data_IF_525190526106
#
_entry.id   IF_525190526106
#
_cell.length_a   1.000
_cell.length_b   1.000
_cell.length_c   1.000
_cell.angle_alpha   90.00
_cell.angle_beta   90.00
_cell.angle_gamma   90.00
#
_symmetry.space_group_name_H-M   'P 1'
#
loop_
_entity.id
_entity.type
_entity.pdbx_description
1 polymer ?
#
# COMPACT_ATOMS: atom_id res chain seq x y z
N UNK A 1 7.24 -23.55 -10.28
CA UNK A 1 8.07 -23.68 -9.44
C UNK A 1 7.60 -24.52 -7.85
N UNK A 2 8.41 -24.87 -7.32
CA UNK A 2 7.91 -26.37 -6.40
C UNK A 2 7.68 -26.08 -5.37
N UNK A 3 7.64 -24.26 -4.43
CA UNK A 3 7.66 -24.11 -3.42
C UNK A 3 5.74 -23.28 -3.91
N UNK A 4 4.81 -24.10 -2.54
CA UNK A 4 3.32 -23.58 -2.49
C UNK A 4 3.35 -22.23 -2.16
N UNK A 5 3.80 -21.53 -1.74
CA UNK A 5 4.03 -19.93 -1.44
C UNK A 5 4.00 -19.14 -2.59
N UNK A 6 3.02 -18.18 -2.78
CA UNK A 6 2.21 -17.26 -3.79
C UNK A 6 1.58 -16.09 -3.30
N UNK A 7 1.68 -15.33 -3.92
CA UNK A 7 0.51 -13.65 -4.23
C UNK A 7 -0.33 -13.74 -5.16
N UNK A 8 -1.74 -14.16 -4.59
CA UNK A 8 -2.51 -13.83 -5.72
C UNK A 8 -3.14 -12.87 -5.98
N UNK A 9 -2.89 -12.30 -7.32
CA UNK A 9 -3.61 -10.19 -7.36
C UNK A 9 -4.51 -10.65 -7.78
N UNK A 10 -5.74 -10.10 -7.65
CA UNK A 10 -7.33 -10.02 -7.73
C UNK A 10 -7.00 -8.35 -8.48
N UNK A 11 -6.91 -8.18 -9.77
CA UNK A 11 -7.21 -7.05 -10.71
C UNK A 11 -8.86 -6.57 -11.13
N UNK A 12 -9.42 -7.50 -11.08
CA UNK A 12 -10.90 -6.84 -10.76
C UNK A 12 -11.08 -6.35 -9.32
N UNK A 13 -10.83 -6.94 -7.55
CA UNK A 13 -10.72 -6.07 -6.52
C UNK A 13 -9.94 -4.53 -6.73
N UNK A 14 -8.99 -4.49 -7.52
CA UNK A 14 -8.12 -3.43 -7.45
C UNK A 14 -9.02 -2.82 -8.54
N UNK A 15 -9.63 -2.92 -9.48
CA UNK A 15 -10.64 -1.81 -10.25
C UNK A 15 -11.86 -1.73 -9.50
N UNK A 16 -12.72 -2.44 -8.75
CA UNK A 16 -13.98 -2.01 -8.25
C UNK A 16 -13.27 -1.07 -6.97
N UNK A 17 -11.94 -1.27 -6.07
CA UNK A 17 -11.60 -0.27 -5.56
C UNK A 17 -11.31 0.92 -5.60
N UNK A 18 -10.63 0.95 -7.04
CA UNK A 18 -10.75 2.78 -7.85
C UNK A 18 -11.84 3.33 -7.50
N UNK A 19 -13.23 2.20 -8.51
CA UNK A 19 -14.55 2.59 -8.74
C UNK A 19 -15.09 3.27 -6.91
N UNK A 20 -14.65 2.62 -5.91
CA UNK A 20 -14.99 3.62 -4.80
C UNK A 20 -14.42 4.88 -4.11
N UNK A 21 -13.12 4.82 -5.15
CA UNK A 21 -12.45 6.12 -4.75
C UNK A 21 -13.23 6.87 -6.13
N UNK A 22 -13.54 6.81 -6.94
CA UNK A 22 -14.62 7.66 -7.58
C UNK A 22 -15.59 8.13 -6.93
N UNK A 23 -16.48 6.77 -6.45
CA UNK A 23 -17.60 7.06 -5.51
C UNK A 23 -17.68 8.35 -4.77
N UNK A 24 -16.83 8.23 -3.76
CA UNK A 24 -16.14 9.18 -2.83
C UNK A 24 -15.76 10.76 -3.51
N UNK A 25 -15.00 10.61 -4.73
CA UNK A 25 -14.50 11.83 -5.20
C UNK A 25 -14.81 12.10 -6.34
N UNK A 26 -16.44 12.10 -6.84
CA UNK A 26 -16.67 11.92 -8.34
C UNK A 26 -15.88 13.20 -9.20
N UNK A 27 -15.48 14.19 -8.90
CA UNK A 27 -15.00 15.30 -9.52
C UNK A 27 -13.66 16.08 -9.19
N UNK A 28 -12.97 15.05 -8.53
CA UNK A 28 -11.42 14.79 -8.84
C UNK A 28 -10.61 13.79 -9.44
N UNK A 29 -9.84 14.77 -10.21
CA UNK A 29 -8.77 13.29 -10.83
C UNK A 29 -8.12 12.28 -9.85
N UNK A 30 -7.63 11.57 -10.17
CA UNK A 30 -7.04 10.44 -9.10
C UNK A 30 -5.83 10.26 -9.88
N UNK A 31 -4.49 10.50 -8.69
CA UNK A 31 -3.36 10.21 -8.98
C UNK A 31 -3.09 8.83 -7.99
N UNK A 32 -2.98 7.34 -8.46
CA UNK A 32 -2.94 6.30 -7.57
C UNK A 32 -1.68 6.08 -7.41
N UNK A 33 -1.12 6.20 -5.96
CA UNK A 33 -0.15 6.09 -5.36
C UNK A 33 0.36 4.70 -5.35
N UNK A 34 1.29 4.44 -6.50
CA UNK A 34 1.92 2.82 -6.33
C UNK A 34 3.68 2.59 -6.40
N UNK A 35 4.18 3.46 -5.01
CA UNK A 35 5.02 3.17 -4.91
C UNK A 35 5.36 2.07 -3.84
N UNK A 36 7.27 1.57 -3.77
CA UNK A 36 7.38 0.66 -3.15
C UNK A 36 6.35 -0.55 -3.64
N UNK A 37 6.80 -0.69 -4.93
CA UNK A 37 6.76 -2.03 -6.27
C UNK A 37 4.70 -2.00 -5.93
N UNK A 38 3.90 -1.20 -6.06
CA UNK A 38 2.77 -1.06 -5.34
C UNK A 38 2.22 -1.65 -4.14
N UNK A 39 2.68 -1.06 -3.21
CA UNK A 39 2.52 -1.74 -2.04
C UNK A 39 2.47 -3.40 -2.40
N UNK A 40 3.81 -3.93 -2.25
CA UNK A 40 4.04 -5.20 -2.47
C UNK A 40 3.42 -5.75 -3.72
N UNK A 41 2.41 -5.10 -4.22
CA UNK A 41 1.71 -6.23 -5.47
C UNK A 41 2.33 -6.43 -6.79
N UNK A 42 3.00 -5.82 -7.17
CA UNK A 42 3.81 -5.17 -8.48
C UNK A 42 3.69 -4.28 -9.38
N UNK A 43 4.37 -3.41 -9.64
CA UNK A 43 4.20 -1.67 -10.29
C UNK A 43 3.72 -1.63 -11.85
N UNK A 44 4.11 -2.45 -12.05
CA UNK A 44 3.82 -3.07 -13.83
C UNK A 44 2.59 -3.41 -13.89
N UNK A 45 2.07 -4.38 -13.29
CA UNK A 45 0.87 -5.28 -12.88
C UNK A 45 -0.49 -4.39 -12.30
N UNK A 46 0.02 -3.54 -11.21
CA UNK A 46 -1.13 -2.71 -11.06
C UNK A 46 -1.55 -1.41 -11.97
N UNK A 47 -0.24 -0.80 -12.31
CA UNK A 47 -0.11 0.38 -13.89
C UNK A 47 -1.31 -0.09 -14.60
N UNK A 48 -1.01 -1.49 -14.89
CA UNK A 48 -2.14 -2.21 -16.16
C UNK A 48 -3.35 -2.32 -15.66
N UNK A 49 -3.82 -2.46 -14.52
CA UNK A 49 -5.08 -2.89 -13.81
C UNK A 49 -5.33 -1.53 -13.32
N UNK A 50 -4.59 -0.38 -13.36
CA UNK A 50 -5.67 0.81 -12.92
C UNK A 50 -5.06 2.07 -14.31
N UNK A 51 -5.28 1.25 -15.44
CA UNK A 51 -4.86 2.15 -17.11
C UNK A 51 -5.93 3.21 -16.99
N UNK A 52 -6.89 3.55 -16.38
CA UNK A 52 -7.58 4.75 -16.34
C UNK A 52 -7.96 5.39 -15.33
N UNK A 53 -6.82 5.76 -14.57
CA UNK A 53 -6.78 6.63 -13.86
C UNK A 53 -5.77 8.09 -14.49
N UNK A 54 -6.21 9.30 -13.85
CA UNK A 54 -5.30 10.08 -14.47
C UNK A 54 -3.97 10.09 -14.07
N UNK A 55 -3.17 9.65 -13.75
CA UNK A 55 -2.06 9.95 -12.96
C UNK A 55 -1.65 8.91 -12.10
N UNK A 56 -0.32 8.92 -11.50
CA UNK A 56 0.51 7.53 -10.64
C UNK A 56 1.55 8.40 -9.82
N UNK A 57 1.53 8.47 -8.79
CA UNK A 57 2.27 8.45 -7.69
C UNK A 57 2.70 7.76 -7.06
N UNK A 58 4.50 8.09 -7.69
CA UNK A 58 5.66 6.96 -7.32
C UNK A 58 6.45 7.48 -6.02
N UNK A 59 7.65 6.97 -4.98
CA UNK A 59 8.86 7.61 -4.20
C UNK A 59 9.78 8.22 -5.26
N UNK A 60 10.03 7.79 -6.28
CA UNK A 60 11.82 7.88 -6.71
C UNK A 60 11.56 7.48 -8.27
N UNK A 61 12.88 8.00 -9.00
CA UNK A 61 13.03 8.17 -10.56
C UNK A 61 12.80 6.57 -11.06
N UNK A 62 13.28 5.87 -10.34
CA UNK A 62 13.11 4.63 -10.75
C UNK A 62 11.93 3.97 -10.87
N UNK A 63 11.48 4.31 -10.40
CA UNK A 63 9.90 3.91 -10.34
C UNK A 63 9.01 4.15 -11.45
N UNK A 64 9.22 5.39 -11.72
CA UNK A 64 8.24 6.25 -13.03
C UNK A 64 9.21 5.68 -13.84
N UNK A 65 10.48 5.03 -14.09
CA UNK A 65 11.08 4.92 -15.58
C UNK A 65 10.66 3.66 -15.46
N UNK A 66 10.25 2.92 -14.34
CA UNK A 66 9.86 1.13 -14.65
C UNK A 66 8.49 1.36 -15.11
N UNK A 67 7.35 2.57 -14.56
CA UNK A 67 6.17 2.45 -15.37
C UNK A 67 6.38 3.54 -16.72
N UNK A 68 6.84 4.51 -17.09
CA UNK A 68 7.33 4.70 -18.64
C UNK A 68 7.44 3.14 -19.76
N UNK A 69 8.86 2.24 -19.13
CA UNK A 69 9.13 1.05 -19.55
C UNK A 69 7.89 0.17 -19.68
N UNK A 70 7.10 -0.07 -18.72
CA UNK A 70 5.31 -0.71 -18.87
C UNK A 70 4.66 0.15 -19.61
N UNK A 71 4.66 1.34 -20.00
CA UNK A 71 3.68 1.57 -21.40
C UNK A 71 3.67 3.09 -20.65
N UNK A 72 2.97 3.40 -19.67
CA UNK A 72 2.21 4.43 -18.95
C UNK A 72 1.96 5.46 -19.26
N UNK A 73 1.33 5.93 -19.98
CA UNK A 73 1.22 7.68 -20.79
C UNK A 73 1.18 8.77 -19.71
N UNK A 74 0.06 8.20 -18.89
CA UNK A 74 -0.43 9.26 -17.76
C UNK A 74 0.45 10.14 -17.15
N UNK A 75 -0.16 11.05 -16.29
CA UNK A 75 1.04 12.14 -15.40
C UNK A 75 1.42 11.10 -14.19
N UNK A 76 2.86 11.25 -14.47
CA UNK A 76 3.70 10.82 -12.87
C UNK A 76 4.14 11.39 -12.23
N UNK A 77 3.86 11.71 -11.32
CA UNK A 77 4.44 12.27 -9.92
C UNK A 77 5.34 11.84 -8.72
N UNK A 78 7.13 12.24 -8.93
CA UNK A 78 8.16 11.76 -8.03
C UNK A 78 7.61 12.46 -6.59
N UNK A 79 6.73 11.98 -5.62
CA UNK A 79 6.15 12.05 -4.39
C UNK A 79 7.43 12.91 -3.33
N UNK A 80 8.46 12.14 -3.51
CA UNK A 80 9.98 13.00 -2.77
C UNK A 80 10.88 13.70 -3.79
N UNK A 81 10.24 13.84 -4.86
CA UNK A 81 10.96 14.64 -5.74
C UNK A 81 11.93 14.08 -6.33
N UNK A 82 13.28 14.75 -6.58
CA UNK A 82 14.30 13.94 -7.18
C UNK A 82 15.70 13.95 -5.67
N UNK A 83 16.52 13.46 -5.99
CA UNK A 83 17.53 13.04 -5.02
C UNK A 83 18.94 14.14 -5.40
N UNK A 84 19.14 13.60 -6.49
CA UNK A 84 20.43 14.81 -6.92
C UNK A 84 20.15 15.37 -8.36
N UNK A 85 20.61 16.38 -8.61
CA UNK A 85 20.28 17.75 -9.77
C UNK A 85 20.15 16.95 -11.22
N UNK A 86 21.54 15.60 -10.99
CA UNK A 86 21.47 14.57 -12.40
C UNK A 86 20.50 14.25 -12.68
N UNK A 87 18.98 13.85 -11.96
CA UNK A 87 17.99 13.30 -12.51
C UNK A 87 17.48 14.15 -13.41
N UNK A 88 17.43 15.69 -12.77
CA UNK A 88 16.66 16.37 -13.76
C UNK A 88 15.97 16.06 -15.79
N UNK A 89 17.46 15.99 -16.29
CA UNK A 89 17.63 15.81 -17.50
C UNK A 89 16.40 14.48 -17.61
N UNK A 90 16.57 13.36 -16.89
CA UNK A 90 15.26 12.35 -17.08
C UNK A 90 13.95 12.74 -16.73
N UNK A 91 13.94 13.56 -15.68
CA UNK A 91 12.79 14.31 -15.45
C UNK A 91 12.02 14.71 -16.98
N UNK A 92 12.69 15.59 -17.74
CA UNK A 92 12.31 16.22 -18.88
C UNK A 92 12.14 15.22 -20.22
N UNK A 93 12.94 14.50 -19.95
CA UNK A 93 12.91 13.26 -21.31
C UNK A 93 11.91 12.35 -20.93
N UNK A 94 11.04 11.77 -19.98
CA UNK A 94 10.42 10.84 -19.32
C UNK A 94 9.00 11.45 -19.25
N UNK A 95 8.83 13.02 -18.90
CA UNK A 95 8.04 13.65 -18.59
C UNK A 95 7.46 13.37 -17.02
N UNK A 96 7.87 13.71 -15.97
CA UNK A 96 7.94 13.28 -14.52
C UNK A 96 7.98 14.66 -14.45
N UNK A 97 6.61 14.46 -13.06
CA UNK A 97 6.72 15.94 -12.31
C UNK A 97 7.43 15.82 -11.39
N UNK A 98 8.62 16.41 -10.69
CA UNK A 98 8.98 16.21 -9.49
C UNK A 98 7.60 17.21 -7.99
N UNK A 99 8.10 16.61 -6.75
CA UNK A 99 7.32 17.35 -5.86
C UNK A 99 8.87 17.98 -5.18
N UNK A 100 8.68 19.58 -5.35
CA UNK A 100 9.71 20.50 -5.09
C UNK A 100 8.99 20.65 -3.36
N UNK A 101 10.08 20.23 -2.58
CA UNK A 101 10.03 20.22 -0.82
C UNK A 101 10.90 20.88 -0.17
N UNK A 102 12.17 21.15 -1.36
CA UNK A 102 13.56 22.38 -0.06
C UNK A 102 13.89 23.40 -0.78
N UNK A 103 14.33 23.95 -0.31
CA UNK A 103 15.39 24.92 -1.13
C UNK A 103 16.78 24.65 -2.08
N UNK A 104 16.87 23.54 -1.65
CA UNK A 104 18.01 22.79 -2.81
C UNK A 104 17.09 22.39 -4.13
N UNK A 105 16.29 21.62 -4.15
CA UNK A 105 15.69 21.25 -5.28
C UNK A 105 15.41 22.44 -5.74
N UNK A 106 14.17 23.75 -5.13
CA UNK A 106 13.95 24.80 -5.96
C UNK A 106 15.40 25.60 -6.71
N UNK A 107 16.88 25.33 -6.19
CA UNK A 107 17.63 25.71 -6.58
C UNK A 107 18.05 25.45 -7.94
N UNK A 108 18.37 23.83 -8.00
CA UNK A 108 18.58 23.11 -8.80
C UNK A 108 17.72 22.89 -9.89
N UNK A 109 16.50 23.37 -9.81
CA UNK A 109 15.62 23.92 -10.78
C UNK A 109 15.49 25.17 -11.86
N UNK A 110 16.09 25.96 -10.91
CA UNK A 110 16.74 27.47 -11.30
C UNK A 110 17.30 27.73 -12.48
N UNK A 111 18.60 26.83 -11.95
CA UNK A 111 19.60 27.04 -12.95
C UNK A 111 19.35 25.38 -13.95
N UNK A 112 18.89 24.48 -14.02
CA UNK A 112 18.90 23.75 -14.81
C UNK A 112 18.20 23.70 -16.36
N UNK A 113 19.33 23.60 -17.00
CA UNK A 113 19.28 23.86 -18.41
C UNK A 113 18.05 22.59 -19.44
N UNK A 114 17.22 22.12 -19.37
CA UNK A 114 16.46 21.68 -19.91
C UNK A 114 15.71 21.96 -21.34
N UNK A 115 15.41 21.14 -22.31
CA UNK A 115 15.01 21.09 -23.60
C UNK A 115 13.34 21.41 -23.21
N UNK A 116 12.30 21.19 -22.28
CA UNK A 116 11.57 21.05 -22.12
C UNK A 116 11.12 21.54 -20.43
N UNK A 117 10.23 22.34 -20.49
CA UNK A 117 10.16 22.66 -19.15
C UNK A 117 9.14 21.13 -18.85
N UNK A 118 9.40 21.31 -17.47
CA UNK A 118 8.84 20.14 -16.30
C UNK A 118 7.49 20.87 -15.15
N UNK A 119 6.83 19.94 -15.50
CA UNK A 119 5.32 20.01 -14.49
C UNK A 119 6.09 19.61 -12.67
N UNK A 120 5.66 20.44 -12.29
CA UNK A 120 6.22 20.26 -10.94
C UNK A 120 4.99 20.51 -10.18
N UNK A 121 5.03 19.46 -9.03
CA UNK A 121 4.70 19.95 -7.50
C UNK A 121 4.70 20.45 -6.46
N UNK A 122 4.48 21.44 -5.77
CA UNK A 122 5.10 22.49 -4.57
C UNK A 122 4.17 22.08 -3.28
N UNK A 123 5.26 21.32 -2.50
CA UNK A 123 4.80 21.00 -0.96
C UNK A 123 4.95 21.97 -0.17
N UNK A 124 3.51 22.05 0.57
CA UNK A 124 3.16 22.55 1.50
C UNK A 124 3.21 21.92 3.37
N UNK A 125 3.85 21.89 3.75
CA UNK A 125 4.03 21.69 5.17
C UNK A 125 2.97 22.18 6.44
N UNK A 126 1.64 21.89 6.19
CA UNK A 126 0.34 22.22 6.63
C UNK A 126 0.49 21.70 8.16
N UNK A 127 1.20 20.83 8.29
CA UNK A 127 1.55 20.76 9.99
C UNK A 127 2.21 18.63 10.16
N UNK A 128 2.26 18.47 9.23
CA UNK A 128 2.75 17.18 9.31
C UNK A 128 4.22 17.03 9.68
N UNK A 129 4.72 18.24 9.48
CA UNK A 129 6.32 18.49 9.68
C UNK A 129 7.41 17.09 9.63
N UNK A 130 6.98 16.66 7.96
CA UNK A 130 7.88 15.63 7.15
C UNK A 130 8.98 16.38 5.80
N UNK A 131 8.54 16.66 5.15
CA UNK A 131 8.85 17.27 4.08
C UNK A 131 7.71 18.44 3.67
N UNK A 132 8.31 19.54 2.57
CA UNK A 132 7.60 20.79 2.12
C UNK A 132 8.19 22.06 2.84
N UNK A 133 7.66 23.12 2.22
CA UNK A 133 8.34 24.43 2.94
C UNK A 133 6.95 25.21 3.72
N UNK A 134 7.27 25.50 4.80
CA UNK A 134 6.07 26.62 5.72
C UNK A 134 5.31 26.99 4.85
N UNK A 135 3.84 27.33 5.19
CA UNK A 135 3.26 28.30 4.53
C UNK A 135 3.63 29.89 4.23
N UNK A 136 4.26 30.47 5.59
CA UNK A 136 4.87 31.69 4.92
C UNK A 136 5.91 31.82 3.65
N UNK A 137 6.67 30.48 3.76
CA UNK A 137 7.27 30.71 2.57
C UNK A 137 6.90 30.67 1.05
N UNK A 138 5.97 30.01 0.97
CA UNK A 138 4.80 29.77 -0.18
C UNK A 138 4.99 30.99 -1.17
N UNK A 139 3.77 31.88 -0.89
CA UNK A 139 4.40 33.33 -1.75
C UNK A 139 5.28 33.45 -2.58
N UNK A 140 6.66 33.22 -1.83
CA UNK A 140 8.21 33.61 -2.07
C UNK A 140 8.19 32.63 -3.01
N UNK A 141 8.36 31.48 -2.80
CA UNK A 141 8.67 29.78 -3.62
C UNK A 141 7.93 29.95 -4.88
N UNK A 142 6.73 29.75 -5.12
CA UNK A 142 6.20 29.76 -6.09
C UNK A 142 6.28 31.07 -7.09
N UNK A 143 6.26 31.74 -6.70
CA UNK A 143 6.99 33.11 -7.18
C UNK A 143 7.99 32.80 -8.23
N UNK A 144 9.04 32.40 -7.35
CA UNK A 144 10.36 31.78 -8.26
C UNK A 144 10.38 30.20 -9.00
N UNK A 145 9.55 29.77 -8.73
CA UNK A 145 9.13 28.71 -9.38
C UNK A 145 8.63 29.24 -10.99
N UNK A 146 7.46 30.00 -10.29
CA UNK A 146 7.06 30.23 -11.91
C UNK A 146 7.64 31.04 -12.68
N UNK A 147 8.45 32.19 -12.47
CA UNK A 147 9.85 32.55 -12.81
C UNK A 147 10.85 31.40 -13.68
N UNK A 148 10.89 30.21 -13.40
CA UNK A 148 11.90 29.43 -13.60
C UNK A 148 11.75 28.64 -14.43
N UNK A 149 12.68 29.23 -15.53
CA UNK A 149 12.26 28.54 -17.46
C UNK A 149 11.72 26.91 -17.44
N UNK A 150 13.12 26.32 -16.68
CA UNK A 150 13.35 24.99 -16.69
C UNK A 150 11.65 24.21 -15.51
N UNK A 151 10.68 24.84 -15.31
CA UNK A 151 9.57 24.73 -14.79
C UNK A 151 8.47 25.27 -15.58
N UNK A 152 7.21 23.55 -16.06
CA UNK A 152 6.14 24.31 -16.44
C UNK A 152 5.25 24.99 -16.14
N UNK A 153 3.78 24.01 -15.76
CA UNK A 153 2.58 24.33 -14.47
C UNK A 153 3.37 23.75 -13.72
N UNK A 154 3.01 24.38 -12.18
CA UNK A 154 2.97 24.20 -10.60
C UNK A 154 1.59 24.32 -10.09
N UNK A 155 1.68 22.60 -9.63
CA UNK A 155 0.53 22.04 -8.87
C UNK A 155 1.04 22.19 -7.29
N UNK A 156 -0.13 22.48 -6.57
CA UNK A 156 0.65 22.41 -4.92
C UNK A 156 -0.29 20.89 -4.23
N UNK A 157 0.65 20.57 -3.12
CA UNK A 157 0.43 19.57 -2.59
C UNK A 157 0.66 19.84 -1.07
N UNK A 158 -0.85 19.27 -0.51
CA UNK A 158 0.25 18.64 1.19
C UNK A 158 -0.34 17.29 1.86
N UNK A 159 0.01 17.06 2.71
CA UNK A 159 -0.34 15.52 3.25
C UNK A 159 -0.89 15.50 4.72
N UNK A 160 -1.92 15.33 5.10
CA UNK A 160 -2.40 14.76 6.27
C UNK A 160 -2.06 14.12 6.91
N UNK A 161 -1.51 14.52 8.46
CA UNK A 161 -1.20 13.49 9.20
C UNK A 161 -2.08 12.32 10.14
N UNK A 162 -3.24 13.37 10.09
CA UNK A 162 -4.18 12.69 11.31
C UNK A 162 -5.66 12.04 10.69
N UNK A 163 -5.29 11.77 8.76
CA UNK A 163 -6.75 11.98 8.66
C UNK A 163 -7.60 10.51 9.10
N UNK A 164 -6.83 9.46 9.23
CA UNK A 164 -7.35 8.32 10.17
C UNK A 164 -8.31 8.32 10.71
N UNK A 165 -8.12 9.39 11.48
CA UNK A 165 -8.79 9.40 13.07
C UNK A 165 -9.82 10.89 12.92
N UNK A 166 -10.98 10.09 12.32
CA UNK A 166 -12.25 11.33 12.85
C UNK A 166 -12.35 12.25 13.63
N UNK A 167 -12.21 12.29 15.08
CA UNK A 167 -12.74 12.90 15.90
C UNK A 167 -11.13 13.67 16.65
N UNK A 168 -9.77 13.58 15.46
CA UNK A 168 -8.44 14.60 15.58
C UNK A 168 -9.24 15.77 14.61
N UNK A 169 -8.57 16.74 15.46
CA UNK A 169 -9.12 18.22 14.87
C UNK A 169 -7.88 18.90 13.78
N UNK A 170 -6.83 17.92 13.82
CA UNK A 170 -5.88 18.33 12.78
C UNK A 170 -5.43 18.66 11.66
N UNK A 171 -6.77 17.68 11.07
CA UNK A 171 -6.93 17.02 10.03
C UNK A 171 -7.91 18.49 9.27
N UNK A 172 -8.82 18.85 10.35
CA UNK A 172 -9.20 20.51 9.65
C UNK A 172 -8.46 21.37 9.99
N UNK A 173 -7.55 21.93 10.69
CA UNK A 173 -6.43 23.16 10.74
C UNK A 173 -5.60 22.75 9.85
N UNK A 174 -5.12 21.43 9.36
CA UNK A 174 -4.56 21.20 8.03
C UNK A 174 -5.19 21.41 6.49
N UNK A 175 -6.36 21.18 6.80
CA UNK A 175 -7.51 21.46 5.15
C UNK A 175 -7.73 22.80 5.16
N UNK A 176 -7.85 23.85 6.02
CA UNK A 176 -8.08 25.08 6.52
C UNK A 176 -6.29 25.81 5.86
N UNK A 177 -5.58 25.99 6.93
CA UNK A 177 -4.17 26.42 6.26
C UNK A 177 -3.96 25.98 4.72
N UNK A 178 -3.76 25.22 4.26
CA UNK A 178 -3.79 24.56 3.04
C UNK A 178 -4.80 25.53 1.69
N UNK A 179 -6.26 25.65 2.36
CA UNK A 179 -6.72 26.22 1.75
C UNK A 179 -6.74 28.07 1.39
N UNK A 180 -6.26 28.23 2.66
CA UNK A 180 -6.01 29.92 2.91
C UNK A 180 -4.66 29.88 1.63
N UNK A 181 -3.62 29.14 1.66
CA UNK A 181 -2.98 29.76 0.76
C UNK A 181 -2.78 29.36 -0.90
N UNK A 182 -4.27 28.73 -0.88
CA UNK A 182 -4.35 28.08 -2.33
C UNK A 182 -5.29 28.61 -3.13
N UNK A 183 -5.99 29.81 -2.66
CA UNK A 183 -7.11 30.30 -2.76
C UNK A 183 -6.74 31.22 -4.13
N UNK A 184 -5.89 32.26 -4.44
CA UNK A 184 -5.71 32.66 -5.62
C UNK A 184 -4.63 32.20 -6.48
N UNK A 185 -3.68 31.13 -6.18
CA UNK A 185 -2.62 30.56 -6.61
C UNK A 185 -3.37 30.50 -8.68
N UNK A 186 -4.61 29.92 -8.74
CA UNK A 186 -4.60 29.47 -10.15
C UNK A 186 -4.25 28.15 -10.46
N UNK A 187 -3.00 27.48 -9.28
CA UNK A 187 -2.75 26.14 -9.54
C UNK A 187 -4.04 24.96 -8.93
N UNK A 188 -3.62 23.71 -9.94
CA UNK A 188 -4.55 22.87 -9.49
C UNK A 188 -4.02 21.94 -8.04
N UNK A 189 -4.33 21.51 -7.71
CA UNK A 189 -4.39 21.59 -6.22
C UNK A 189 -4.53 20.14 -5.26
N UNK A 190 -3.38 19.35 -4.44
CA UNK A 190 -3.93 18.05 -3.92
C UNK A 190 -3.67 17.85 -2.64
N UNK A 191 -4.98 17.31 -1.79
CA UNK A 191 -4.55 16.98 -0.47
C UNK A 191 -4.86 15.70 0.28
N UNK A 192 -6.13 15.18 -0.15
CA UNK A 192 -6.96 14.06 0.21
C UNK A 192 -5.62 13.10 -0.51
N UNK A 193 -5.30 12.10 0.97
CA UNK A 193 -4.85 10.90 0.99
C UNK A 193 -6.06 10.16 1.09
N UNK A 194 -6.09 8.35 0.97
CA UNK A 194 -6.83 7.44 1.03
C UNK A 194 -7.72 8.05 2.01
N UNK A 195 -7.84 8.15 3.39
CA UNK A 195 -8.21 8.51 4.77
C UNK A 195 -9.26 10.08 3.84
N UNK A 196 -8.27 10.67 3.48
CA UNK A 196 -8.98 12.22 3.37
C UNK A 196 -10.01 12.12 1.88
N UNK A 197 -9.96 11.24 1.40
CA UNK A 197 -11.16 10.55 0.03
C UNK A 197 -12.24 9.80 0.85
N UNK A 198 -11.92 9.39 1.66
CA UNK A 198 -13.03 8.76 2.44
C UNK A 198 -13.96 9.46 3.67
N UNK A 199 -13.01 10.30 4.35
CA UNK A 199 -13.70 10.77 5.90
C UNK A 199 -13.42 12.25 5.72
N UNK A 200 -12.85 12.61 4.09
CA UNK A 200 -12.98 14.10 4.43
C UNK A 200 -13.27 14.89 3.02
N UNK A 201 -14.17 15.14 2.81
CA UNK A 201 -15.05 16.29 1.36
C UNK A 201 -14.39 16.93 1.27
N UNK A 202 -14.22 18.34 2.08
CA UNK A 202 -13.30 19.35 2.06
C UNK A 202 -12.03 19.35 1.38
N UNK A 203 -11.11 18.05 1.60
CA UNK A 203 -10.13 17.91 1.00
C UNK A 203 -10.05 17.25 -0.53
N UNK A 204 -11.54 16.78 -1.10
CA UNK A 204 -11.34 16.54 -2.60
C UNK A 204 -11.39 17.62 -3.24
N UNK A 205 -9.74 18.20 -3.58
CA UNK A 205 -9.97 18.67 -4.63
C UNK A 205 -9.49 18.57 -5.94
N UNK A 206 -9.16 19.35 -6.99
CA UNK A 206 -8.43 18.94 -8.22
C UNK A 206 -7.84 17.46 -8.48
N UNK A 207 -6.96 17.24 -7.37
CA UNK A 207 -6.73 15.66 -7.26
C UNK A 207 -6.87 15.38 -6.09
N UNK A 208 -7.11 13.59 -6.15
CA UNK A 208 -6.90 13.01 -4.93
C UNK A 208 -5.63 12.18 -4.83
N UNK A 209 -5.26 11.78 -3.91
CA UNK A 209 -4.43 10.93 -3.58
C UNK A 209 -4.61 9.21 -3.60
N UNK A 210 -5.74 8.26 -3.65
CA UNK A 210 -5.66 7.28 -3.01
C UNK A 210 -4.34 6.22 -2.65
N UNK A 211 -4.11 5.49 -2.09
CA UNK A 211 -2.77 4.54 -1.91
C UNK A 211 -3.91 3.33 -1.10
N UNK A 212 -3.38 3.26 0.13
CA UNK A 212 -3.84 1.91 0.62
C UNK A 212 -5.27 1.37 0.34
N UNK A 213 -6.46 2.21 0.13
CA UNK A 213 -7.77 1.88 -0.01
C UNK A 213 -7.41 1.51 -1.21
N UNK A 214 -6.73 1.66 -2.51
CA UNK A 214 -6.98 0.84 -4.05
C UNK A 214 -6.25 -0.60 -3.32
N UNK A 215 -5.72 -1.00 -2.46
CA UNK A 215 -5.40 -2.84 -1.90
C UNK A 215 -6.31 -2.86 -1.25
N UNK A 216 -7.71 -2.70 -1.23
CA UNK A 216 -8.07 -3.12 0.10
C UNK A 216 -8.58 -2.97 1.22
N UNK A 217 -7.58 -2.05 1.47
CA UNK A 217 -7.31 -1.71 3.45
C UNK A 217 -8.14 -0.48 3.60
N UNK A 218 -8.93 -0.86 4.81
CA UNK A 218 -9.40 0.41 5.56
C UNK A 218 -8.39 1.30 5.80
N UNK A 219 -8.43 3.15 5.27
CA UNK A 219 -7.59 3.67 5.89
C UNK A 219 -8.36 4.48 6.85
N UNK A 220 -9.06 3.97 7.49
CA UNK A 220 -10.05 4.69 8.65
C UNK A 220 -9.49 4.11 10.13
N UNK A 221 -8.97 4.27 11.38
CA UNK A 221 -9.46 3.93 12.77
C UNK A 221 -10.72 3.39 13.14
N UNK A 222 -10.77 2.05 13.21
CA UNK A 222 -12.04 1.66 13.58
C UNK A 222 -13.36 0.77 12.83
N UNK A 223 -12.73 1.22 11.41
CA UNK A 223 -13.47 0.88 9.98
C UNK A 223 -12.72 -0.12 9.62
N UNK A 224 -13.62 -1.26 9.07
CA UNK A 224 -13.20 -2.27 8.24
C UNK A 224 -13.33 -2.57 7.14
N UNK A 225 -12.25 -2.84 5.92
CA UNK A 225 -12.32 -2.64 4.75
C UNK A 225 -13.63 -3.11 4.29
N UNK A 226 -14.93 -3.65 5.06
CA UNK A 226 -15.91 -3.89 4.43
C UNK A 226 -16.69 -3.55 4.42
N UNK A 227 -17.20 -2.43 5.53
CA UNK A 227 -17.72 -1.39 6.04
C UNK A 227 -17.89 -0.08 4.79
N UNK A 228 -16.38 0.01 4.19
CA UNK A 228 -16.55 0.78 2.91
C UNK A 228 -16.35 0.28 1.91
N UNK A 229 -16.84 -0.75 1.41
CA UNK A 229 -17.31 -1.57 0.51
C UNK A 229 -15.67 -1.98 -0.56
N UNK A 230 -15.02 -2.14 0.42
CA UNK A 230 -13.76 -2.32 -0.48
C UNK A 230 -13.24 -3.80 -0.39
N UNK A 231 -12.37 -4.31 -1.24
CA UNK A 231 -12.32 -5.71 -1.72
C UNK A 231 -10.52 -6.42 -1.52
N UNK A 232 -10.14 -7.13 -1.23
CA UNK A 232 -8.90 -7.32 -0.83
C UNK A 232 -8.24 -7.08 -2.40
N UNK A 233 -6.80 -7.09 -2.65
CA UNK A 233 -6.31 -7.12 -3.51
C UNK A 233 -5.62 -8.31 -3.74
N UNK A 234 -4.88 -8.83 -2.90
CA UNK A 234 -3.36 -9.45 -2.43
C UNK A 234 -4.04 -10.69 -1.26
N UNK A 235 -4.20 -12.19 -1.83
CA UNK A 235 -4.04 -12.77 -1.32
C UNK A 235 -2.83 -13.52 -0.97
N UNK A 236 -2.20 -13.74 0.30
CA UNK A 236 -1.06 -14.38 0.65
C UNK A 236 -0.99 -16.02 0.86
N UNK A 237 -0.66 -16.93 -0.21
CA UNK A 237 -1.31 -18.45 0.18
C UNK A 237 -0.02 -18.84 0.34
N UNK A 238 -0.22 -20.47 0.86
CA UNK A 238 0.84 -21.61 1.09
C UNK A 238 -0.08 -22.69 1.09
N UNK A 239 0.49 -23.79 1.43
CA UNK A 239 0.12 -25.25 2.09
C UNK A 239 0.83 -25.50 3.01
N UNK A 240 0.04 -26.76 3.66
CA UNK A 240 0.42 -27.52 4.53
C UNK A 240 1.46 -28.37 3.88
N UNK A 241 2.63 -28.72 4.29
CA UNK A 241 3.49 -29.58 3.66
C UNK A 241 4.32 -30.75 4.85
N UNK A 242 3.72 -30.47 5.92
CA UNK A 242 4.13 -31.67 6.93
C UNK A 242 2.98 -31.84 8.43
N UNK A 243 2.35 -32.37 8.64
CA UNK A 243 1.23 -32.85 9.84
C UNK A 243 2.53 -33.59 10.67
N UNK A 244 2.72 -33.17 11.98
CA UNK A 244 3.24 -33.93 12.90
C UNK A 244 2.30 -34.66 14.19
N UNK A 245 2.00 -35.82 14.85
CA UNK A 245 1.65 -35.45 15.89
C UNK A 245 2.68 -35.43 17.02
N UNK A 246 2.18 -35.14 17.96
CA UNK A 246 3.11 -34.37 19.23
C UNK A 246 2.48 -34.79 20.38
N UNK A 247 2.95 -34.94 21.49
CA UNK A 247 2.79 -35.63 22.94
C UNK A 247 2.46 -34.34 23.78
N UNK A 248 1.70 -34.53 24.79
CA UNK A 248 1.50 -33.15 25.85
C UNK A 248 2.88 -33.00 26.62
N UNK A 249 2.99 -32.10 26.66
CA UNK A 249 4.36 -31.30 26.85
C UNK A 249 5.27 -31.25 25.98
N UNK A 250 5.19 -31.60 24.56
CA UNK A 250 6.21 -31.33 23.44
C UNK A 250 6.21 -29.77 23.48
N UNK A 251 7.72 -29.34 23.07
CA UNK A 251 7.35 -27.72 22.42
C UNK A 251 7.37 -27.72 20.93
N UNK A 252 7.10 -26.79 20.56
CA UNK A 252 7.03 -26.28 19.36
C UNK A 252 7.85 -25.13 19.02
N UNK A 253 8.90 -24.99 18.06
CA UNK A 253 9.60 -24.27 17.16
C UNK A 253 10.67 -23.65 17.90
N UNK A 254 11.32 -22.57 17.20
CA UNK A 254 12.26 -21.77 18.25
C UNK A 254 11.97 -21.72 19.80
N UNK A 255 12.58 -21.79 20.40
CA UNK A 255 12.67 -21.42 22.32
C UNK A 255 11.92 -22.19 22.78
N UNK A 256 11.19 -22.80 22.02
CA UNK A 256 9.85 -23.96 23.02
C UNK A 256 8.94 -23.06 24.09
N UNK A 257 8.58 -22.26 23.23
CA UNK A 257 7.85 -20.89 23.92
C UNK A 257 6.77 -20.97 23.95
N UNK A 258 5.81 -22.73 23.13
CA UNK A 258 4.54 -23.13 22.76
C UNK A 258 4.80 -24.34 22.86
N UNK A 259 4.28 -24.60 24.11
CA UNK A 259 4.55 -26.33 24.65
C UNK A 259 2.69 -27.20 24.58
N UNK A 260 2.50 -28.13 24.19
CA UNK A 260 1.44 -29.39 23.36
C UNK A 260 0.59 -28.96 24.81
N UNK A 261 -0.37 -28.69 24.89
CA UNK A 261 -1.29 -28.91 26.39
C UNK A 261 -2.07 -30.23 26.37
N UNK A 262 -1.98 -31.23 25.05
CA UNK A 262 -2.30 -32.19 25.16
C UNK A 262 -1.48 -33.46 23.78
N UNK A 263 -2.16 -34.63 23.59
CA UNK A 263 -1.50 -35.17 22.17
C UNK A 263 -2.12 -34.43 21.50
N UNK A 264 -1.82 -34.28 20.36
CA UNK A 264 -1.93 -33.28 19.30
C UNK A 264 -1.58 -33.17 17.40
N UNK A 265 -2.31 -33.44 16.49
CA UNK A 265 -2.13 -32.81 15.38
C UNK A 265 -1.26 -31.42 14.80
N UNK A 266 -0.04 -31.17 14.78
CA UNK A 266 0.98 -29.80 14.32
C UNK A 266 0.76 -29.64 12.83
N UNK A 267 0.44 -28.85 12.06
CA UNK A 267 0.34 -28.52 10.82
C UNK A 267 1.57 -27.29 10.71
N UNK A 268 2.27 -27.80 9.27
CA UNK A 268 3.53 -27.15 9.17
C UNK A 268 3.20 -26.66 7.99
N UNK A 269 3.15 -25.00 7.67
CA UNK A 269 3.05 -24.60 6.23
C UNK A 269 4.23 -23.88 5.98
N UNK A 270 4.69 -23.96 4.18
CA UNK A 270 5.67 -23.40 4.22
C UNK A 270 6.20 -22.06 3.28
N UNK A 271 5.92 -21.15 4.27
CA UNK A 271 6.18 -20.02 4.51
C UNK A 271 6.86 -18.96 6.14
N UNK A 272 7.64 -18.18 5.59
CA UNK A 272 7.64 -17.41 7.02
C UNK A 272 8.65 -16.21 6.76
N UNK A 273 9.78 -15.55 7.82
CA UNK A 273 9.80 -14.15 7.78
C UNK A 273 10.68 -13.95 6.21
N UNK A 274 11.30 -15.09 5.91
CA UNK A 274 12.14 -15.17 4.78
C UNK A 274 11.15 -14.59 3.34
N UNK A 275 9.52 -15.25 3.36
CA UNK A 275 9.06 -15.02 2.44
C UNK A 275 8.28 -13.24 2.53
N UNK A 276 8.22 -12.44 3.86
CA UNK A 276 7.79 -11.06 3.90
C UNK A 276 6.51 -11.77 5.94
N UNK A 277 6.20 -12.99 5.86
CA UNK A 277 4.99 -12.97 6.95
C UNK A 277 5.89 -12.93 8.78
N UNK A 278 5.94 -11.72 8.74
CA UNK A 278 6.92 -11.12 9.96
C UNK A 278 6.87 -12.10 11.13
N UNK A 279 7.86 -12.01 11.82
CA UNK A 279 8.59 -12.92 12.95
C UNK A 279 7.91 -12.30 14.30
N UNK A 280 7.23 -10.68 14.18
CA UNK A 280 6.92 -10.63 15.15
C UNK A 280 5.18 -10.93 15.57
N UNK A 281 4.72 -11.66 14.31
CA UNK A 281 3.39 -12.41 14.36
C UNK A 281 3.15 -13.33 15.59
N UNK A 282 2.01 -13.14 16.67
CA UNK A 282 1.78 -13.91 17.98
C UNK A 282 1.44 -15.04 17.74
N UNK A 283 1.35 -16.01 18.33
CA UNK A 283 1.19 -17.45 18.40
C UNK A 283 -0.38 -16.61 18.55
N UNK A 284 -1.63 -17.62 18.10
CA UNK A 284 -3.35 -17.64 18.20
C UNK A 284 -3.25 -16.72 17.06
N UNK A 285 -2.23 -15.93 16.52
CA UNK A 285 -2.80 -15.33 14.87
C UNK A 285 -3.75 -16.63 14.09
N UNK A 286 -4.96 -16.08 13.30
CA UNK A 286 -5.40 -16.74 12.74
C UNK A 286 -4.84 -17.55 11.09
N UNK A 287 -4.84 -18.85 10.93
CA UNK A 287 -4.35 -18.81 9.40
C UNK A 287 -5.58 -19.50 8.94
N UNK A 288 -6.02 -19.56 7.64
CA UNK A 288 -6.87 -20.26 6.60
C UNK A 288 -6.50 -21.52 6.10
N UNK A 289 -7.10 -22.26 6.58
CA UNK A 289 -6.70 -23.63 6.00
C UNK A 289 -7.70 -24.50 5.48
N UNK A 290 -7.91 -24.92 4.27
CA UNK A 290 -8.96 -25.05 3.40
C UNK A 290 -10.07 -24.34 3.88
N UNK A 291 -9.72 -22.63 4.39
CA UNK A 291 -11.22 -22.07 4.36
C UNK A 291 -11.21 -22.02 5.62
N UNK A 292 -11.18 -22.92 7.13
CA UNK A 292 -11.39 -23.29 8.14
C UNK A 292 -9.98 -22.45 9.07
N UNK A 293 -10.36 -21.46 10.18
CA UNK A 293 -9.63 -20.76 10.74
C UNK A 293 -8.79 -21.83 12.13
N UNK A 294 -7.71 -22.07 11.78
CA UNK A 294 -6.70 -22.47 12.82
C UNK A 294 -5.60 -21.51 13.43
N UNK A 295 -4.70 -21.57 14.54
CA UNK A 295 -4.14 -20.46 15.35
C UNK A 295 -2.76 -21.08 14.96
N UNK A 296 -1.78 -19.36 14.51
CA UNK A 296 -0.32 -20.12 14.59
C UNK A 296 0.02 -20.30 15.96
N UNK A 297 0.98 -21.73 16.50
CA UNK A 297 1.95 -21.91 17.56
C UNK A 297 3.25 -21.66 17.27
N UNK A 298 3.68 -21.19 18.24
CA UNK A 298 5.28 -21.09 18.39
C UNK A 298 5.50 -19.91 17.82
N UNK A 299 6.48 -19.80 17.27
CA UNK A 299 7.58 -18.69 16.55
C UNK A 299 8.04 -18.57 14.79
N UNK A 300 6.61 -17.90 14.49
CA UNK A 300 7.42 -17.81 12.76
C UNK A 300 9.23 -17.80 12.46
N UNK A 301 9.08 -18.91 11.62
CA UNK A 301 10.70 -19.77 11.43
C UNK A 301 10.84 -18.44 10.31
N UNK A 302 12.23 -18.85 9.59
CA UNK A 302 12.62 -18.08 8.11
C UNK A 302 11.56 -18.81 6.91
N UNK A 303 11.33 -19.65 6.84
CA UNK A 303 10.63 -20.31 5.86
C UNK A 303 9.71 -21.37 6.06
N UNK A 304 9.37 -21.49 7.66
CA UNK A 304 8.34 -22.47 7.89
C UNK A 304 7.56 -21.66 9.09
N UNK A 305 6.03 -21.70 9.15
CA UNK A 305 5.20 -21.73 10.21
C UNK A 305 4.51 -22.61 10.65
N UNK A 306 4.11 -23.41 12.18
CA UNK A 306 3.32 -24.51 12.74
C UNK A 306 1.93 -23.69 12.96
N UNK A 307 0.95 -24.84 12.44
CA UNK A 307 -0.34 -24.36 13.19
C UNK A 307 -0.97 -25.51 14.04
N UNK A 308 -1.83 -25.13 14.98
CA UNK A 308 -2.50 -26.12 15.58
C UNK A 308 -3.72 -26.96 14.73
N UNK A 309 -3.58 -27.82 14.87
CA UNK A 309 -4.82 -28.67 13.78
C UNK A 309 -5.69 -29.51 14.60
N UNK A 310 -5.96 -29.20 16.10
CA UNK A 310 -7.01 -30.05 17.10
C UNK A 310 -8.27 -30.00 16.68
N UNK A 311 -8.66 -28.54 15.84
CA UNK A 311 -10.26 -28.60 15.78
C UNK A 311 -10.53 -28.66 14.47
N UNK A 312 -9.26 -29.05 13.37
CA UNK A 312 -9.66 -29.63 12.06
C UNK A 312 -8.68 -30.66 11.68
N UNK A 313 -9.59 -32.07 12.26
CA UNK A 313 -8.93 -33.30 11.88
C UNK A 313 -8.37 -34.09 10.77
N UNK A 314 -9.61 -33.19 9.35
CA UNK A 314 -9.82 -33.59 7.86
C UNK A 314 -8.97 -32.59 7.21
N UNK A 315 -7.50 -32.11 7.83
CA UNK A 315 -6.62 -31.08 7.15
C UNK A 315 -5.41 -32.47 6.37
N UNK A 316 -5.03 -32.12 5.32
CA UNK A 316 -4.23 -32.87 5.14
C UNK A 316 -3.30 -32.09 4.25
N UNK A 317 -1.72 -33.04 4.00
CA UNK A 317 -0.75 -31.98 3.50
C UNK A 317 -1.05 -32.35 1.73
N UNK A 318 -0.88 -30.60 1.43
CA UNK A 318 -1.63 -30.28 0.01
C UNK A 318 -2.67 -29.17 0.28
N UNK A 319 -3.41 -29.00 1.50
CA UNK A 319 -4.47 -28.11 1.62
C UNK A 319 -3.82 -26.85 1.71
N UNK A 320 -4.50 -25.71 0.92
CA UNK A 320 -4.63 -24.59 0.87
C UNK A 320 -4.34 -24.18 2.15
N UNK A 321 -3.30 -23.09 2.39
CA UNK A 321 -3.36 -22.13 3.63
C UNK A 321 -3.40 -20.77 3.02
N UNK A 322 -4.20 -19.94 3.64
CA UNK A 322 -4.24 -18.48 3.30
C UNK A 322 -3.35 -17.30 4.71
N UNK A 323 -2.70 -17.18 4.72
CA UNK A 323 -2.01 -16.04 5.72
C UNK A 323 -3.05 -14.55 5.70
N UNK A 324 -3.36 -14.01 4.89
CA UNK A 324 -4.13 -13.02 4.99
C UNK A 324 -4.80 -13.02 3.49
N UNK A 325 -5.66 -11.48 3.01
CA UNK A 325 -6.49 -11.43 2.02
C UNK A 325 -8.23 -11.69 1.86
N UNK A 326 -8.55 -12.51 0.86
CA UNK A 326 -9.36 -13.10 1.04
C UNK A 326 -10.08 -14.23 2.34
N UNK A 327 -11.40 -13.95 3.30
CA UNK A 327 -11.73 -14.44 3.67
C UNK A 327 -10.49 -14.16 5.31
N UNK A 328 -9.53 -13.43 5.23
CA UNK A 328 -8.83 -13.27 6.37
C UNK A 328 -8.08 -11.65 6.15
N UNK A 329 -8.76 -10.68 6.67
CA UNK A 329 -8.28 -9.49 6.61
C UNK A 329 -6.66 -9.41 6.75
N UNK A 330 -5.76 -8.12 5.85
CA UNK A 330 -5.10 -8.09 6.53
C UNK A 330 -4.38 -7.35 8.18
N UNK A 331 -5.48 -6.39 8.21
CA UNK A 331 -5.30 -5.64 9.07
C UNK A 331 -5.49 -6.45 10.33
N UNK A 332 -6.04 -7.03 10.24
CA UNK A 332 -6.38 -8.37 11.79
C UNK A 332 -4.64 -9.12 11.81
N UNK A 333 -4.36 -9.40 11.16
CA UNK A 333 -2.67 -10.32 10.87
C UNK A 333 -1.87 -9.03 11.33
N UNK A 334 -1.73 -8.00 10.91
CA UNK A 334 -1.13 -6.89 11.42
C UNK A 334 -1.09 -6.40 12.41
N UNK A 335 -2.41 -6.50 13.03
CA UNK A 335 -2.60 -6.01 14.46
C UNK A 335 -2.15 -6.83 15.39
N UNK A 336 -1.71 -8.70 15.08
CA UNK A 336 -1.59 -9.58 16.00
C UNK A 336 0.35 -9.63 15.68
N UNK A 337 0.66 -8.82 14.77
CA UNK A 337 1.91 -8.56 14.25
C UNK A 337 2.54 -7.38 14.93
N UNK A 338 1.81 -6.18 15.67
CA UNK A 338 1.61 -4.75 16.53
C UNK A 338 2.33 -4.39 15.15
N UNK A 339 1.95 -3.98 14.17
CA UNK A 339 2.57 -3.27 12.94
C UNK A 339 0.99 -2.70 12.39
N UNK A 340 1.52 -2.48 11.45
CA UNK A 340 -0.03 -1.82 10.19
C UNK A 340 0.12 -2.42 8.93
N UNK A 341 -0.99 -2.37 7.81
CA UNK A 341 -0.80 -3.77 7.36
C UNK A 341 -0.45 -2.82 6.13
N UNK A 342 0.05 -1.42 5.91
CA UNK A 342 1.22 -1.40 4.95
C UNK A 342 2.55 -2.08 4.69
N UNK A 343 2.64 -2.25 6.21
CA UNK A 343 3.97 -3.19 6.36
C UNK A 343 3.55 -4.53 6.14
N UNK A 344 2.80 -5.22 6.61
CA UNK A 344 2.89 -6.70 6.40
C UNK A 344 2.81 -6.78 4.25
N UNK A 345 1.98 -5.96 3.70
CA UNK A 345 2.07 -5.92 2.73
C UNK A 345 2.89 -5.60 1.19
N UNK A 346 3.86 -4.37 1.85
CA UNK A 346 5.01 -3.91 1.37
C UNK A 346 5.99 -4.85 1.67
N UNK A 347 6.28 -6.15 2.87
CA UNK A 347 6.70 -6.25 3.28
C UNK A 347 7.02 -7.96 2.14
N UNK A 348 6.09 -8.40 1.86
CA UNK A 348 5.89 -9.43 0.69
C UNK A 348 7.60 -9.70 -0.31
N UNK A 349 8.21 -10.93 -0.04
CA UNK A 349 9.30 -10.64 -0.66
C UNK A 349 9.82 -10.99 -2.09
N UNK A 350 10.65 -10.43 -3.17
CA UNK A 350 10.79 -11.16 -4.23
C UNK A 350 10.95 -13.04 -4.26
N UNK A 351 11.14 -13.51 -2.93
CA UNK A 351 10.93 -15.00 -2.87
C UNK A 351 9.28 -15.21 -3.50
N UNK A 352 8.50 -14.86 -2.90
CA UNK A 352 6.83 -14.68 -3.34
C UNK A 352 6.33 -14.23 -5.16
N UNK A 353 6.12 -15.47 -5.55
CA UNK A 353 5.71 -15.38 -6.91
C UNK A 353 4.35 -14.25 -6.97
N UNK A 354 4.39 -13.08 -7.68
CA UNK A 354 2.72 -12.81 -7.82
C UNK A 354 2.12 -13.36 -8.94
N UNK A 355 1.06 -13.97 -9.25
CA UNK A 355 0.47 -14.68 -9.73
C UNK A 355 -1.03 -13.98 -10.28
N UNK A 356 -1.69 -13.27 -11.30
CA UNK A 356 -2.80 -13.06 -11.36
C UNK A 356 -4.14 -14.08 -10.54
N UNK A 357 -4.92 -13.75 -10.17
CA UNK A 357 -6.28 -14.78 -9.73
C UNK A 357 -6.94 -15.74 -10.40
N UNK A 358 -7.15 -16.49 -10.77
CA UNK A 358 -8.56 -16.97 -11.90
C UNK A 358 -9.76 -16.61 -10.96
N UNK A 359 -10.36 -16.67 -11.57
CA UNK A 359 -12.03 -16.41 -11.06
C UNK A 359 -12.31 -17.70 -10.21
N UNK A 360 -11.83 -19.06 -9.93
CA UNK A 360 -11.99 -20.55 -9.53
C UNK A 360 -11.24 -20.28 -7.95
N UNK A 361 -9.94 -19.53 -7.96
CA UNK A 361 -8.99 -19.47 -6.95
C UNK A 361 -9.69 -18.49 -5.89
N UNK A 362 -10.32 -17.71 -6.39
CA UNK A 362 -11.03 -16.68 -5.65
C UNK A 362 -12.91 -17.04 -5.49
N UNK A 363 -13.56 -18.39 -5.71
CA UNK A 363 -14.38 -18.52 -5.17
C UNK A 363 -14.04 -18.93 -4.01
N UNK A 364 -15.14 -19.34 -2.87
CA UNK A 364 -15.14 -19.30 -1.45
C UNK A 364 -15.09 -20.60 -1.89
N UNK A 365 -14.09 -21.74 -0.84
CA UNK A 365 -14.26 -22.94 -0.77
C UNK A 365 -15.97 -23.36 -0.58
N UNK A 366 -16.72 -24.34 -1.56
CA UNK A 366 -17.60 -24.45 -1.14
C UNK A 366 -17.90 -25.61 0.07
N UNK A 367 -18.11 -25.03 1.16
CA UNK A 367 -18.99 -25.77 2.40
C UNK A 367 -20.07 -27.12 1.33
N UNK A 368 -19.24 -28.32 0.98
CA UNK A 368 -19.97 -29.22 0.63
C UNK A 368 -21.08 -29.69 1.65
N UNK A 369 -22.01 -29.34 1.73
CA UNK A 369 -22.88 -29.75 2.66
C UNK A 369 -23.11 -31.18 2.11
N UNK A 370 -23.07 -32.09 2.73
CA UNK A 370 -22.78 -33.83 2.51
C UNK A 370 -23.74 -33.98 4.12
#
# INVERSE_FOLDING_TARGET
>A
MSRPARALLDSAALRHNLDRVRHFAPRSKIMAIVKANAYGHGLAWAATALSDVDGFGVACVEEALELRAAGVKQHICLLEGFFEPAEIPLLAENRLSPVIHHEGQLRAMEIAAVKKPIDAWLKVDTGMHRIGFSPQAIPAVLARLNACASVGQVRMLSHFANADNKLNSVTTTQTRCFMELVIDSGSERSLANSAGVVAWPMSHLEWVRPGIMLYGVSPLIGFSASQLDLQPVMTLQSAVIAIQRLHKGDTVGYGGDWICPEDMPVGVIAIGYGDGYSRHIRAGTPVLVKGKPVPLIGRVSMDLISVDLRAEPHIHVGDPAVLWGKGLPVEEVANQAGTIAYTLLCGVTSRIPRVESSAQELAPAVTGSV
#
